data_IF_926759415801
#
_entry.id   IF_926759415801
#
_cell.length_a   1.000
_cell.length_b   1.000
_cell.length_c   1.000
_cell.angle_alpha   90.00
_cell.angle_beta   90.00
_cell.angle_gamma   90.00
#
_symmetry.space_group_name_H-M   'P 1'
#
loop_
_entity.id
_entity.type
_entity.pdbx_description
1 polymer ?
#
# COMPACT_ATOMS: atom_id res chain seq x y z
N UNK A 1 -37.71 34.81 54.81
CA UNK A 1 -38.84 33.47 55.58
C UNK A 1 -39.71 33.10 54.15
N UNK A 2 -39.79 31.62 53.96
CA UNK A 2 -39.27 30.16 53.74
C UNK A 2 -38.64 29.95 52.87
N UNK A 3 -37.85 29.15 53.26
CA UNK A 3 -36.93 27.09 53.84
C UNK A 3 -37.45 26.03 52.63
N UNK A 4 -36.25 25.88 52.41
CA UNK A 4 -35.70 24.49 51.85
C UNK A 4 -34.61 24.06 52.25
N UNK A 5 -34.09 24.16 52.74
CA UNK A 5 -33.01 23.56 53.74
C UNK A 5 -32.72 22.07 53.16
N UNK A 6 -32.19 21.66 51.76
CA UNK A 6 -31.35 20.61 51.14
C UNK A 6 -30.30 20.38 51.89
N UNK A 7 -29.95 19.60 52.58
CA UNK A 7 -28.06 19.37 53.15
C UNK A 7 -27.46 19.44 52.33
N UNK A 8 -26.79 20.63 52.28
CA UNK A 8 -25.68 21.15 51.42
C UNK A 8 -24.34 20.35 52.07
N UNK A 9 -24.88 19.14 51.15
CA UNK A 9 -23.34 18.56 51.07
C UNK A 9 -22.35 19.53 50.26
N UNK A 10 -20.99 19.96 50.77
CA UNK A 10 -20.31 20.54 49.75
C UNK A 10 -19.72 19.28 48.91
N UNK A 11 -20.25 19.58 47.61
CA UNK A 11 -20.04 18.78 46.48
C UNK A 11 -18.32 19.28 45.74
N UNK A 12 -17.34 18.53 46.39
CA UNK A 12 -16.49 18.85 45.62
C UNK A 12 -16.49 18.11 43.69
N UNK A 13 -15.77 19.17 42.61
CA UNK A 13 -15.35 18.88 41.87
C UNK A 13 -14.27 18.52 41.67
N UNK A 14 -13.82 16.90 40.93
CA UNK A 14 -12.81 16.37 40.60
C UNK A 14 -12.48 16.48 39.54
N UNK A 15 -11.38 16.67 39.17
CA UNK A 15 -10.88 17.35 37.57
C UNK A 15 -9.80 16.31 37.40
N UNK A 16 -9.13 15.42 36.29
CA UNK A 16 -8.05 14.70 36.33
C UNK A 16 -7.53 14.43 35.20
N UNK A 17 -6.79 14.99 35.02
CA UNK A 17 -5.63 15.29 33.76
C UNK A 17 -4.22 14.07 33.40
N UNK A 18 -4.95 13.30 32.53
CA UNK A 18 -4.30 11.83 31.89
C UNK A 18 -3.78 12.03 31.05
N UNK A 19 -2.34 12.07 30.74
CA UNK A 19 -1.50 11.98 29.42
C UNK A 19 -0.64 10.66 29.38
N UNK A 20 -1.67 9.46 29.14
CA UNK A 20 -1.24 8.22 28.75
C UNK A 20 -2.23 7.66 28.12
N UNK A 21 -2.06 7.24 26.37
CA UNK A 21 -3.18 6.55 25.93
C UNK A 21 -3.35 5.14 25.88
N UNK A 22 -2.31 4.35 26.74
CA UNK A 22 -2.83 3.12 27.13
C UNK A 22 -3.54 2.47 27.88
N UNK A 23 -4.56 3.50 28.72
CA UNK A 23 -5.39 3.39 29.64
C UNK A 23 -6.71 3.57 29.02
N UNK A 24 -6.86 3.79 27.50
CA UNK A 24 -7.78 4.19 27.01
C UNK A 24 -7.89 3.77 25.45
N UNK A 25 -7.26 2.26 25.17
CA UNK A 25 -7.39 1.97 24.61
C UNK A 25 -8.78 1.08 24.19
N UNK A 26 -9.56 1.65 22.35
CA UNK A 26 -11.08 0.87 21.95
C UNK A 26 -10.41 -0.06 21.06
N UNK A 27 -11.48 -1.00 20.47
CA UNK A 27 -11.21 -1.95 19.81
C UNK A 27 -10.71 -1.30 18.14
N UNK A 28 -11.00 -0.50 17.88
CA UNK A 28 -10.59 0.83 16.60
C UNK A 28 -9.36 1.38 16.84
N UNK A 29 -8.21 1.42 17.83
CA UNK A 29 -7.06 2.20 18.19
C UNK A 29 -7.71 3.17 17.71
N UNK A 30 -8.00 4.31 18.19
CA UNK A 30 -8.71 5.58 17.78
C UNK A 30 -7.91 6.66 18.32
N UNK A 31 -7.01 8.05 17.63
CA UNK A 31 -5.98 8.65 17.79
C UNK A 31 -6.78 9.83 18.71
N UNK A 32 -6.03 9.65 19.77
CA UNK A 32 -6.29 11.11 20.51
C UNK A 32 -5.17 12.33 20.64
N UNK A 33 -6.17 13.16 20.09
CA UNK A 33 -5.29 14.75 20.31
C UNK A 33 -4.66 14.98 21.17
N UNK A 34 -3.21 15.15 20.79
CA UNK A 34 -2.19 15.30 22.06
C UNK A 34 -2.41 14.90 23.03
N UNK A 35 -2.81 13.23 22.99
CA UNK A 35 -2.95 11.93 24.28
C UNK A 35 -3.10 12.27 25.06
N UNK A 36 -4.70 13.72 25.25
CA UNK A 36 -4.99 13.99 26.59
C UNK A 36 -6.13 13.91 26.72
N UNK A 37 -6.58 13.00 28.25
CA UNK A 37 -8.01 12.43 28.85
C UNK A 37 -7.91 13.84 29.53
N UNK A 38 -9.45 14.54 29.56
CA UNK A 38 -9.55 15.15 31.09
C UNK A 38 -11.16 14.56 31.70
N UNK A 39 -10.83 13.61 33.08
CA UNK A 39 -12.07 12.96 33.72
C UNK A 39 -12.34 14.62 34.31
N UNK A 40 -13.74 14.61 34.62
CA UNK A 40 -14.07 15.18 35.59
C UNK A 40 -15.36 14.48 36.02
N UNK A 41 -15.93 14.64 37.62
CA UNK A 41 -16.61 13.77 38.51
C UNK A 41 -16.73 14.55 39.71
N UNK A 42 -17.96 14.13 40.30
CA UNK A 42 -18.32 14.58 41.76
C UNK A 42 -18.05 13.42 42.45
N UNK A 43 -17.68 14.11 43.77
CA UNK A 43 -17.36 12.56 44.78
C UNK A 43 -18.77 11.98 45.00
N UNK A 44 -19.98 13.18 44.80
CA UNK A 44 -21.47 12.14 45.06
C UNK A 44 -21.89 10.96 44.22
N UNK A 45 -20.67 10.81 43.12
CA UNK A 45 -21.62 10.08 42.13
C UNK A 45 -21.67 10.38 40.36
N UNK A 46 -22.50 9.47 39.51
CA UNK A 46 -22.22 9.43 38.47
C UNK A 46 -23.33 10.77 38.12
N UNK A 47 -22.97 11.77 37.08
CA UNK A 47 -23.49 12.87 37.01
C UNK A 47 -23.92 13.11 35.28
N UNK A 48 -25.47 12.91 34.70
CA UNK A 48 -25.46 12.83 33.48
C UNK A 48 -26.77 13.91 33.26
N UNK A 49 -27.13 14.55 32.49
CA UNK A 49 -28.65 15.33 31.85
C UNK A 49 -28.68 16.84 32.81
N UNK A 50 -27.45 17.34 32.66
CA UNK A 50 -27.18 18.77 32.83
C UNK A 50 -27.62 19.96 31.98
N UNK A 51 -28.46 20.69 32.33
CA UNK A 51 -29.38 21.52 31.90
C UNK A 51 -28.43 22.64 31.23
N UNK A 52 -27.56 22.76 31.73
CA UNK A 52 -26.51 23.51 31.23
C UNK A 52 -24.98 22.78 30.86
N UNK A 53 -24.67 22.68 29.72
CA UNK A 53 -23.74 21.88 29.36
C UNK A 53 -22.25 22.15 29.96
N UNK A 54 -21.52 21.46 30.22
CA UNK A 54 -20.21 21.97 30.79
C UNK A 54 -19.13 21.85 29.76
N UNK A 55 -18.49 22.95 29.63
CA UNK A 55 -17.43 23.53 28.39
C UNK A 55 -16.17 23.03 28.74
N UNK A 56 -15.49 22.24 27.68
CA UNK A 56 -14.27 21.73 28.19
C UNK A 56 -13.09 22.28 26.36
N UNK A 57 -12.28 22.92 27.10
CA UNK A 57 -11.61 23.53 25.79
C UNK A 57 -10.36 22.57 26.04
N UNK A 58 -9.66 21.78 24.71
CA UNK A 58 -8.05 21.55 24.11
C UNK A 58 -7.73 22.36 23.02
N UNK A 59 -6.78 22.79 23.77
CA UNK A 59 -5.83 23.66 22.92
C UNK A 59 -4.98 22.47 21.95
N UNK A 60 -4.61 23.01 20.87
CA UNK A 60 -3.85 22.16 19.58
C UNK A 60 -3.06 23.98 18.47
N UNK A 61 -2.39 23.21 17.99
CA UNK A 61 -1.51 24.41 17.41
C UNK A 61 -1.59 23.19 15.94
N UNK A 62 -2.41 22.49 15.88
CA UNK A 62 -2.47 22.21 14.21
C UNK A 62 -3.58 22.58 13.88
N UNK A 63 -3.57 22.71 12.72
CA UNK A 63 -4.66 23.03 11.31
C UNK A 63 -5.16 21.96 11.26
N UNK A 64 -6.40 21.91 12.10
CA UNK A 64 -7.44 20.89 11.89
C UNK A 64 -8.80 21.65 11.32
N UNK A 65 -9.37 20.76 10.29
CA UNK A 65 -10.14 21.62 9.73
C UNK A 65 -11.55 20.60 10.58
N UNK A 66 -13.01 21.44 10.69
CA UNK A 66 -14.21 21.11 11.25
C UNK A 66 -14.63 20.13 11.18
N UNK A 67 -14.06 19.03 10.73
CA UNK A 67 -14.46 17.66 10.21
C UNK A 67 -13.44 16.55 10.92
N UNK A 68 -12.32 17.48 11.01
CA UNK A 68 -11.07 16.05 11.68
C UNK A 68 -10.74 16.06 13.10
N UNK A 69 -11.81 16.17 14.06
CA UNK A 69 -11.88 16.17 15.50
C UNK A 69 -12.98 16.06 15.66
N UNK A 70 -13.16 14.92 17.04
CA UNK A 70 -15.00 15.00 17.87
C UNK A 70 -14.53 14.94 18.60
N UNK A 71 -15.27 15.82 19.80
CA UNK A 71 -14.97 15.25 21.06
C UNK A 71 -15.88 13.38 21.36
N UNK A 72 -15.63 13.22 22.54
CA UNK A 72 -16.22 12.17 22.86
C UNK A 72 -15.43 11.61 24.33
N UNK A 73 -16.67 10.73 25.19
CA UNK A 73 -16.00 10.28 26.05
C UNK A 73 -15.54 8.73 26.71
N UNK A 74 -15.27 8.10 27.47
CA UNK A 74 -14.73 6.83 27.33
C UNK A 74 -16.27 6.30 28.12
N UNK A 75 -16.23 5.16 27.70
CA UNK A 75 -17.35 4.51 28.38
C UNK A 75 -16.92 3.13 28.88
N UNK A 76 -16.91 2.47 29.46
CA UNK A 76 -16.44 1.71 30.43
C UNK A 76 -17.07 0.31 30.16
N UNK A 77 -16.12 -0.63 29.61
CA UNK A 77 -16.96 -2.18 29.74
C UNK A 77 -17.88 -2.21 28.29
N UNK A 78 -18.15 -0.58 27.32
CA UNK A 78 -18.60 -0.58 26.45
C UNK A 78 -18.08 -1.72 25.21
N UNK A 79 -18.30 -2.58 24.26
CA UNK A 79 -17.43 -2.50 22.77
C UNK A 79 -17.11 -4.27 23.12
N UNK A 80 -17.00 -5.00 22.10
CA UNK A 80 -16.27 -6.89 21.65
C UNK A 80 -14.93 -5.99 21.89
N UNK A 81 -14.86 -6.62 23.48
CA UNK A 81 -13.38 -7.11 24.01
C UNK A 81 -12.54 -6.46 25.41
N UNK A 82 -14.39 -5.74 26.05
CA UNK A 82 -14.29 -5.44 27.54
C UNK A 82 -13.19 -4.55 27.89
N UNK A 83 -12.24 -3.89 27.34
CA UNK A 83 -11.83 -2.63 28.21
C UNK A 83 -12.60 -1.19 28.26
N UNK A 84 -13.55 -1.07 27.00
CA UNK A 84 -14.38 -0.13 27.29
C UNK A 84 -14.18 0.52 25.65
N UNK A 85 -14.80 1.60 25.35
CA UNK A 85 -15.14 2.17 24.04
C UNK A 85 -15.45 3.76 24.17
N UNK A 86 -15.15 4.59 23.01
CA UNK A 86 -15.32 6.03 23.08
C UNK A 86 -16.66 6.38 22.52
N UNK A 87 -17.81 7.03 22.89
CA UNK A 87 -18.79 7.40 22.54
C UNK A 87 -19.45 8.89 22.59
N UNK A 88 -19.76 9.35 21.64
CA UNK A 88 -20.14 11.09 21.41
C UNK A 88 -21.63 11.28 22.23
N UNK A 89 -22.17 10.59 22.91
CA UNK A 89 -23.62 10.17 23.53
C UNK A 89 -23.52 11.21 24.29
N UNK A 90 -24.39 12.76 24.39
CA UNK A 90 -24.28 14.17 24.99
C UNK A 90 -23.46 14.82 24.77
N UNK A 91 -22.53 14.88 24.07
CA UNK A 91 -21.37 15.62 23.85
C UNK A 91 -21.64 16.11 21.96
N UNK A 92 -21.53 17.65 22.60
CA UNK A 92 -21.12 18.36 20.92
C UNK A 92 -20.33 19.00 20.87
N UNK A 93 -19.42 19.40 19.78
CA UNK A 93 -18.17 19.79 19.24
C UNK A 93 -18.26 21.28 18.35
N UNK A 94 -17.51 21.71 19.05
CA UNK A 94 -17.01 23.06 18.50
C UNK A 94 -15.63 23.63 17.94
N UNK A 95 -15.38 24.27 16.63
CA UNK A 95 -14.40 24.22 16.27
C UNK A 95 -13.95 26.00 16.28
N UNK A 96 -12.87 26.36 16.48
CA UNK A 96 -12.20 27.14 16.72
C UNK A 96 -10.84 27.28 16.17
N UNK A 97 -10.46 28.65 16.03
CA UNK A 97 -8.64 28.69 15.82
C UNK A 97 -8.30 28.13 17.06
N UNK A 98 -6.75 27.06 16.79
CA UNK A 98 -6.28 26.77 17.70
C UNK A 98 -6.82 25.87 18.76
N UNK A 99 -7.84 25.62 18.68
CA UNK A 99 -8.83 25.39 20.22
C UNK A 99 -10.37 24.61 19.55
N UNK A 100 -10.25 23.28 20.13
CA UNK A 100 -11.44 22.41 20.38
C UNK A 100 -12.67 22.42 21.15
N UNK A 101 -13.40 22.81 21.07
CA UNK A 101 -14.49 23.25 22.48
C UNK A 101 -15.39 22.28 22.65
N UNK A 102 -15.52 21.26 23.61
CA UNK A 102 -16.91 20.23 23.85
C UNK A 102 -17.87 20.90 24.58
N UNK A 103 -19.25 20.67 24.36
CA UNK A 103 -19.86 20.90 25.38
C UNK A 103 -20.49 19.35 25.33
N UNK A 104 -20.68 19.13 27.21
CA UNK A 104 -21.27 17.71 27.21
C UNK A 104 -21.97 17.99 28.48
N UNK A 105 -23.24 16.98 28.04
CA UNK A 105 -24.41 17.23 29.37
C UNK A 105 -23.95 16.21 30.62
N UNK A 106 -22.80 15.60 30.90
CA UNK A 106 -22.45 14.52 31.71
C UNK A 106 -21.26 15.08 32.36
N UNK A 107 -20.36 14.40 33.32
CA UNK A 107 -19.44 14.35 33.66
C UNK A 107 -18.59 13.13 33.96
N UNK A 108 -17.21 12.83 33.19
CA UNK A 108 -16.53 11.33 32.89
C UNK A 108 -15.47 12.03 32.24
N UNK A 109 -15.00 10.85 31.56
CA UNK A 109 -13.73 11.15 31.16
C UNK A 109 -13.78 11.74 29.35
N UNK A 110 -13.16 12.74 29.43
CA UNK A 110 -13.36 13.20 28.37
C UNK A 110 -12.02 13.14 27.18
N UNK A 111 -12.01 13.02 25.52
CA UNK A 111 -11.44 13.49 24.92
C UNK A 111 -11.43 13.93 23.43
N UNK A 112 -10.51 14.52 22.99
CA UNK A 112 -10.85 14.89 21.50
C UNK A 112 -10.32 13.94 20.47
N UNK A 113 -11.30 12.79 20.24
CA UNK A 113 -10.32 11.92 18.35
C UNK A 113 -10.42 12.87 17.79
N UNK A 114 -8.89 12.65 17.38
CA UNK A 114 -8.73 13.12 16.07
C UNK A 114 -9.52 11.50 14.78
N UNK A 115 -10.15 12.28 14.25
CA UNK A 115 -10.67 11.53 13.30
C UNK A 115 -9.55 11.26 12.30
N UNK A 116 -9.41 10.14 11.82
CA UNK A 116 -8.14 9.41 10.35
C UNK A 116 -8.34 10.91 9.57
N UNK A 117 -7.33 12.03 10.04
CA UNK A 117 -7.46 13.19 8.89
C UNK A 117 -7.31 12.03 7.40
N UNK A 118 -8.32 12.34 6.23
CA UNK A 118 -7.99 12.15 5.18
C UNK A 118 -6.50 12.96 4.76
N UNK A 119 -5.52 11.67 4.71
CA UNK A 119 -4.10 12.71 4.81
C UNK A 119 -3.96 13.61 2.97
N UNK A 120 -4.54 13.00 1.86
CA UNK A 120 -4.68 13.10 0.84
C UNK A 120 -5.93 14.12 0.35
N UNK A 121 -5.82 15.21 -0.09
CA UNK A 121 -6.52 16.12 -0.63
C UNK A 121 -8.07 15.57 -1.75
N UNK A 122 -8.65 15.31 -1.83
CA UNK A 122 -9.57 15.29 -2.77
C UNK A 122 -9.27 15.37 -4.38
N UNK A 123 -8.45 16.58 -4.91
CA UNK A 123 -7.41 16.94 -5.65
C UNK A 123 -6.38 15.74 -5.85
N UNK A 124 -5.60 15.93 -5.33
CA UNK A 124 -4.52 14.71 -4.57
C UNK A 124 -4.90 13.42 -5.03
N UNK A 125 -6.13 12.61 -3.96
CA UNK A 125 -6.36 12.07 -4.26
C UNK A 125 -6.90 11.24 -6.13
N UNK A 126 -8.09 12.58 -6.85
CA UNK A 126 -7.94 12.46 -8.42
C UNK A 126 -6.82 12.12 -9.41
N UNK A 127 -5.69 13.07 -9.09
CA UNK A 127 -4.29 13.51 -9.41
C UNK A 127 -4.10 11.62 -9.36
N UNK A 128 -3.56 11.28 -8.56
CA UNK A 128 -3.03 9.97 -7.96
C UNK A 128 -3.61 8.77 -9.05
N UNK A 129 -5.14 8.72 -8.95
CA UNK A 129 -5.88 8.05 -9.87
C UNK A 129 -5.90 8.62 -11.23
N UNK A 130 -5.90 9.41 -11.33
CA UNK A 130 -5.53 9.68 -13.04
C UNK A 130 -4.12 9.34 -13.82
N UNK A 131 -3.23 9.38 -13.09
CA UNK A 131 -1.70 8.93 -12.92
C UNK A 131 -2.05 7.60 -13.21
N UNK A 132 -2.03 6.78 -12.40
CA UNK A 132 -1.80 5.68 -12.19
C UNK A 132 -2.77 4.77 -12.72
N UNK A 133 -4.13 5.18 -13.68
CA UNK A 133 -5.02 4.58 -14.41
C UNK A 133 -4.38 4.91 -15.89
N UNK A 134 -3.54 6.30 -16.61
CA UNK A 134 -2.91 5.96 -17.48
C UNK A 134 -1.83 5.75 -17.64
N UNK A 135 -0.66 5.71 -16.49
CA UNK A 135 0.56 4.70 -16.38
C UNK A 135 0.31 3.01 -16.27
N UNK A 136 -0.98 2.65 -15.87
CA UNK A 136 -1.30 1.10 -16.25
C UNK A 136 -1.78 0.56 -17.45
N UNK A 137 -2.59 1.72 -17.81
CA UNK A 137 -2.98 1.37 -19.48
C UNK A 137 -1.72 1.13 -20.25
N UNK A 138 -0.65 2.24 -20.13
CA UNK A 138 0.33 2.12 -21.32
C UNK A 138 1.34 0.89 -20.11
N UNK A 139 1.17 0.81 -19.72
CA UNK A 139 2.37 -0.16 -19.19
C UNK A 139 1.60 -1.74 -19.86
N UNK A 140 0.08 -1.86 -19.88
CA UNK A 140 -0.05 -3.31 -20.07
C UNK A 140 -0.51 -3.41 -21.77
N UNK A 141 -0.48 -2.31 -22.13
CA UNK A 141 -0.41 -2.07 -24.06
C UNK A 141 1.16 -2.67 -24.14
N UNK A 142 1.79 -2.14 -23.58
CA UNK A 142 3.50 -2.10 -24.31
C UNK A 142 3.56 -3.89 -23.42
N UNK A 143 3.21 -4.43 -22.42
CA UNK A 143 3.50 -5.68 -21.50
C UNK A 143 2.83 -6.66 -22.89
N UNK A 144 1.79 -6.19 -23.10
CA UNK A 144 1.01 -7.03 -24.09
C UNK A 144 1.48 -7.57 -25.52
N UNK A 145 1.89 -5.99 -26.06
CA UNK A 145 2.36 -5.64 -27.31
C UNK A 145 3.82 -6.89 -27.15
N UNK A 146 4.49 -6.53 -26.21
CA UNK A 146 5.96 -7.65 -26.16
C UNK A 146 5.29 -9.28 -25.99
N UNK A 147 4.34 -9.40 -25.72
CA UNK A 147 4.22 -11.17 -25.08
C UNK A 147 3.99 -11.39 -26.32
N UNK A 148 2.62 -10.53 -27.28
CA UNK A 148 2.50 -10.98 -28.86
C UNK A 148 3.91 -10.97 -29.65
N UNK A 149 4.29 -10.27 -29.84
CA UNK A 149 5.84 -9.98 -30.43
C UNK A 149 6.21 -11.22 -30.32
N UNK A 150 6.98 -11.38 -29.03
CA UNK A 150 7.60 -12.84 -28.62
C UNK A 150 6.92 -14.36 -29.17
N UNK A 151 5.72 -13.90 -28.54
CA UNK A 151 4.76 -15.43 -29.37
C UNK A 151 4.85 -15.74 -30.90
N UNK A 152 4.86 -14.20 -31.64
CA UNK A 152 4.84 -14.57 -33.24
C UNK A 152 6.20 -14.60 -33.55
N UNK A 153 7.49 -14.34 -33.04
CA UNK A 153 8.30 -14.35 -33.31
C UNK A 153 9.16 -15.98 -32.90
N UNK A 154 8.50 -16.33 -31.63
CA UNK A 154 8.95 -18.22 -31.97
C UNK A 154 8.55 -18.90 -32.63
N UNK A 155 7.66 -18.21 -33.75
CA UNK A 155 7.43 -18.90 -34.57
C UNK A 155 7.70 -19.09 -35.57
N UNK A 156 8.97 -18.34 -35.96
CA UNK A 156 10.26 -18.43 -36.83
C UNK A 156 11.28 -19.83 -36.32
N UNK A 157 11.22 -21.18 -36.80
CA UNK A 157 12.05 -21.89 -36.42
C UNK A 157 13.64 -21.46 -37.21
N UNK A 158 14.40 -21.76 -36.02
CA UNK A 158 16.23 -21.19 -36.24
C UNK A 158 16.79 -22.57 -35.84
N UNK A 159 18.22 -22.23 -36.18
CA UNK A 159 19.01 -23.68 -36.05
C UNK A 159 19.61 -23.74 -34.73
N UNK A 160 20.17 -24.95 -34.49
CA UNK A 160 21.02 -25.22 -33.12
C UNK A 160 22.33 -24.84 -32.43
N UNK A 161 22.22 -24.34 -31.65
CA UNK A 161 23.76 -24.02 -30.61
C UNK A 161 23.40 -23.87 -29.62
N UNK A 162 23.30 -25.67 -29.03
CA UNK A 162 22.41 -26.20 -28.12
C UNK A 162 22.55 -25.30 -25.95
N UNK A 163 23.63 -25.11 -26.57
CA UNK A 163 23.81 -24.92 -24.64
C UNK A 163 24.01 -22.80 -24.26
N UNK A 164 24.32 -22.41 -25.00
CA UNK A 164 24.11 -20.72 -25.05
C UNK A 164 22.70 -20.49 -25.30
N UNK A 165 22.25 -21.28 -26.03
CA UNK A 165 20.70 -21.15 -26.82
C UNK A 165 19.40 -21.49 -25.13
N UNK A 166 20.01 -22.65 -24.94
CA UNK A 166 19.04 -22.81 -23.54
C UNK A 166 19.08 -22.09 -22.44
N UNK A 167 20.47 -21.22 -22.16
CA UNK A 167 20.47 -20.40 -21.15
C UNK A 167 19.36 -19.14 -21.21
N UNK A 168 19.74 -18.78 -22.72
CA UNK A 168 18.51 -18.18 -23.24
C UNK A 168 17.45 -18.02 -23.44
N UNK A 169 17.56 -19.59 -23.60
CA UNK A 169 15.85 -19.72 -23.77
C UNK A 169 15.08 -18.98 -22.28
N UNK A 170 15.45 -20.07 -21.13
CA UNK A 170 15.31 -20.28 -19.78
C UNK A 170 15.34 -18.84 -19.24
N UNK A 171 16.07 -18.01 -19.33
CA UNK A 171 15.93 -16.38 -19.36
C UNK A 171 15.01 -15.52 -20.35
N UNK A 172 14.50 -15.87 -21.31
CA UNK A 172 13.44 -15.09 -22.03
C UNK A 172 12.06 -16.04 -21.41
N UNK A 173 12.00 -17.41 -21.08
CA UNK A 173 10.70 -18.07 -20.27
C UNK A 173 10.26 -16.96 -19.10
N UNK A 174 11.44 -16.90 -18.42
CA UNK A 174 11.38 -16.50 -17.00
C UNK A 174 10.63 -14.97 -17.45
N UNK A 175 10.98 -14.27 -18.28
CA UNK A 175 10.74 -12.88 -18.14
C UNK A 175 9.46 -12.30 -19.15
N UNK A 176 9.51 -13.23 -19.53
CA UNK A 176 8.18 -13.35 -20.23
C UNK A 176 6.74 -14.09 -19.23
N UNK A 177 7.30 -14.50 -18.56
CA UNK A 177 5.67 -14.95 -17.45
C UNK A 177 6.12 -13.49 -16.05
N UNK A 178 7.22 -13.10 -15.87
CA UNK A 178 6.97 -11.69 -15.12
C UNK A 178 6.28 -10.49 -16.05
N UNK A 179 6.26 -10.56 -17.31
CA UNK A 179 5.61 -9.64 -18.03
C UNK A 179 4.03 -9.93 -18.16
N UNK A 180 3.64 -11.58 -17.94
CA UNK A 180 2.11 -12.07 -17.83
C UNK A 180 1.92 -11.72 -16.83
N UNK A 181 2.69 -11.63 -15.58
CA UNK A 181 2.10 -11.60 -13.92
C UNK A 181 1.87 -9.44 -14.51
N UNK A 182 2.62 -9.22 -14.41
CA UNK A 182 2.74 -7.38 -14.68
C UNK A 182 1.40 -7.02 -15.76
N UNK A 183 1.30 -7.77 -16.86
CA UNK A 183 -0.48 -7.96 -17.52
C UNK A 183 -1.10 -8.02 -16.65
N UNK A 184 -1.23 -8.96 -16.05
CA UNK A 184 -2.49 -9.58 -15.24
C UNK A 184 -2.68 -8.32 -13.68
N UNK A 185 -1.29 -8.11 -13.51
CA UNK A 185 -1.25 -7.09 -12.13
C UNK A 185 -2.38 -5.55 -12.66
N UNK A 186 -1.58 -5.10 -13.78
CA UNK A 186 -2.15 -3.96 -14.30
C UNK A 186 -3.61 -3.74 -14.59
N UNK A 187 -4.14 -4.82 -15.87
CA UNK A 187 -5.48 -5.17 -16.17
C UNK A 187 -6.13 -5.30 -14.57
N UNK A 188 -5.62 -5.90 -13.59
CA UNK A 188 -6.58 -5.89 -12.13
C UNK A 188 -6.89 -4.73 -11.59
N UNK A 189 -5.87 -3.84 -11.87
CA UNK A 189 -5.89 -2.70 -11.62
C UNK A 189 -6.99 -1.99 -11.97
N UNK A 190 -7.08 -2.24 -13.00
CA UNK A 190 -7.84 -1.39 -13.83
C UNK A 190 -8.96 -1.94 -13.81
N UNK A 191 -9.12 -2.80 -13.20
CA UNK A 191 -11.08 -3.70 -13.51
C UNK A 191 -11.14 -3.26 -11.82
N UNK A 192 -10.35 -3.39 -11.17
CA UNK A 192 -10.72 -2.78 -9.52
C UNK A 192 -11.58 -1.36 -9.68
N UNK A 193 -10.89 -0.31 -10.53
CA UNK A 193 -11.72 1.15 -10.56
C UNK A 193 -13.06 1.05 -11.39
N UNK A 194 -13.17 0.14 -12.09
CA UNK A 194 -14.38 0.13 -12.88
C UNK A 194 -15.37 -0.74 -12.34
N UNK A 195 -15.24 -1.83 -11.76
CA UNK A 195 -15.78 -2.47 -11.15
C UNK A 195 -16.39 -1.70 -9.06
N UNK A 196 -15.14 -1.12 -8.77
CA UNK A 196 -15.88 -0.12 -7.94
C UNK A 196 -17.58 0.41 -7.58
N UNK A 197 -17.95 0.29 -8.82
CA UNK A 197 -19.49 0.91 -9.30
C UNK A 197 -20.51 -0.05 -9.27
N UNK A 198 -19.89 -1.74 -9.02
CA UNK A 198 -20.34 -2.39 -9.56
C UNK A 198 -21.22 -3.74 -8.42
N UNK A 199 -21.99 -5.02 -8.48
CA UNK A 199 -22.25 -5.33 -7.40
C UNK A 199 -21.52 -6.18 -6.44
N UNK A 200 -21.32 -6.39 -4.86
CA UNK A 200 -20.37 -6.40 -4.11
C UNK A 200 -19.84 -7.85 -4.48
N UNK A 201 -20.36 -8.62 -4.92
CA UNK A 201 -19.85 -10.17 -5.27
C UNK A 201 -18.44 -9.61 -6.58
N UNK A 202 -19.06 -8.76 -7.69
CA UNK A 202 -17.94 -8.64 -8.69
C UNK A 202 -16.66 -7.71 -7.87
N UNK A 203 -16.60 -6.71 -7.18
CA UNK A 203 -15.75 -6.50 -6.27
C UNK A 203 -15.00 -7.20 -5.43
N UNK A 204 -15.59 -7.97 -4.67
CA UNK A 204 -14.89 -9.02 -3.96
C UNK A 204 -13.93 -9.69 -5.15
N UNK A 205 -14.52 -10.21 -5.94
CA UNK A 205 -13.89 -11.31 -6.94
C UNK A 205 -12.68 -10.68 -7.72
N UNK A 206 -12.72 -9.28 -7.81
CA UNK A 206 -11.99 -8.52 -8.86
C UNK A 206 -10.47 -7.93 -7.58
N UNK A 207 -11.17 -7.34 -6.49
CA UNK A 207 -9.74 -7.56 -5.12
C UNK A 207 -8.91 -8.69 -5.13
N UNK A 208 -10.00 -10.25 -5.02
CA UNK A 208 -8.93 -11.32 -5.02
C UNK A 208 -8.13 -10.95 -6.35
N UNK A 209 -8.40 -11.11 -7.40
CA UNK A 209 -7.96 -11.05 -8.56
C UNK A 209 -7.35 -10.35 -8.49
N UNK A 210 -7.17 -9.09 -7.85
CA UNK A 210 -5.74 -8.08 -7.69
C UNK A 210 -4.47 -7.94 -6.94
N UNK A 211 -5.13 -8.36 -5.70
CA UNK A 211 -4.65 -9.67 -4.76
C UNK A 211 -3.24 -10.77 -5.08
N UNK A 212 -3.68 -11.49 -6.23
CA UNK A 212 -2.99 -12.82 -6.60
C UNK A 212 -2.48 -11.98 -7.62
N UNK A 213 -2.82 -11.48 -8.28
CA UNK A 213 -2.00 -10.50 -9.08
C UNK A 213 -0.59 -9.88 -8.46
N UNK A 214 -0.69 -9.21 -7.63
CA UNK A 214 -0.10 -8.53 -6.86
C UNK A 214 1.18 -9.61 -6.36
N UNK A 215 0.78 -10.40 -5.72
CA UNK A 215 1.76 -11.60 -4.90
C UNK A 215 2.16 -12.37 -6.14
N UNK A 216 1.83 -12.81 -6.79
CA UNK A 216 2.48 -12.74 -8.26
C UNK A 216 3.41 -12.35 -9.08
N UNK A 217 3.08 -11.23 -9.07
CA UNK A 217 3.85 -10.35 -9.37
C UNK A 217 5.15 -10.04 -9.13
N UNK A 218 5.47 -10.04 -7.52
CA UNK A 218 6.59 -10.08 -6.89
C UNK A 218 6.94 -11.11 -6.71
N UNK A 219 6.87 -12.41 -6.62
CA UNK A 219 7.02 -13.65 -6.88
C UNK A 219 8.13 -13.83 -7.95
N UNK A 220 7.36 -13.11 -9.33
CA UNK A 220 8.05 -13.72 -10.43
C UNK A 220 9.43 -12.39 -10.10
N UNK A 221 8.83 -11.61 -9.84
CA UNK A 221 10.51 -10.47 -9.69
C UNK A 221 11.42 -11.34 -8.80
N UNK A 222 11.42 -12.02 -7.96
CA UNK A 222 12.13 -12.66 -7.01
C UNK A 222 12.63 -13.89 -7.73
N UNK A 223 11.73 -14.52 -8.36
CA UNK A 223 12.26 -15.53 -9.39
C UNK A 223 13.19 -14.76 -10.55
N UNK A 224 13.15 -13.85 -10.71
CA UNK A 224 14.27 -12.96 -11.77
C UNK A 224 15.60 -12.97 -11.05
N UNK A 225 15.09 -12.06 -9.74
CA UNK A 225 16.24 -12.24 -9.18
C UNK A 225 17.13 -13.10 -8.53
N UNK A 226 16.40 -14.21 -8.42
CA UNK A 226 16.94 -15.47 -8.10
C UNK A 226 18.19 -15.84 -9.23
N UNK A 227 17.15 -16.01 -10.82
CA UNK A 227 17.73 -16.34 -12.04
C UNK A 227 19.11 -15.35 -11.75
N UNK A 228 18.80 -14.25 -11.69
CA UNK A 228 20.36 -13.46 -11.81
C UNK A 228 21.32 -13.99 -11.04
N UNK A 229 20.94 -13.90 -10.06
CA UNK A 229 21.63 -14.70 -8.76
C UNK A 229 22.64 -16.08 -9.12
N UNK A 230 21.87 -16.54 -9.65
CA UNK A 230 22.47 -17.88 -10.51
C UNK A 230 23.59 -17.36 -11.69
N UNK A 231 22.89 -16.86 -12.53
CA UNK A 231 23.71 -16.21 -13.54
C UNK A 231 25.21 -15.55 -13.37
N UNK A 232 25.18 -15.44 -12.07
CA UNK A 232 26.60 -14.77 -11.21
C UNK A 232 27.22 -15.28 -10.86
N UNK A 233 27.04 -16.23 -10.10
CA UNK A 233 27.85 -17.60 -9.10
C UNK A 233 27.53 -18.99 -10.40
N UNK A 234 27.06 -19.03 -11.27
CA UNK A 234 27.27 -20.20 -11.94
C UNK A 234 28.46 -20.09 -13.10
N UNK A 235 29.77 -20.20 -12.04
CA UNK A 235 30.90 -20.62 -12.99
C UNK A 235 30.99 -22.40 -12.85
N UNK A 236 30.50 -22.96 -11.91
CA UNK A 236 30.28 -24.18 -12.14
C UNK A 236 28.80 -24.83 -12.71
N UNK A 237 28.66 -25.85 -13.52
CA UNK A 237 27.94 -25.79 -14.64
C UNK A 237 26.18 -26.78 -13.61
N UNK A 238 25.85 -25.84 -12.97
CA UNK A 238 24.77 -26.29 -12.13
C UNK A 238 23.64 -26.96 -13.10
N UNK A 239 22.98 -28.21 -13.23
CA UNK A 239 21.85 -28.11 -13.59
C UNK A 239 20.49 -28.71 -12.95
N UNK A 240 19.80 -27.70 -12.65
CA UNK A 240 18.28 -27.65 -12.04
C UNK A 240 17.17 -28.55 -13.30
N UNK A 241 17.05 -30.02 -12.79
CA UNK A 241 15.89 -30.66 -13.80
C UNK A 241 14.63 -29.92 -13.67
N UNK A 242 13.85 -29.52 -14.25
CA UNK A 242 12.37 -29.30 -13.76
C UNK A 242 12.27 -27.63 -13.84
N UNK A 243 13.67 -27.07 -13.48
CA UNK A 243 13.88 -25.82 -13.07
C UNK A 243 12.65 -24.68 -13.50
N UNK A 244 12.03 -24.90 -14.45
CA UNK A 244 11.04 -23.44 -15.44
C UNK A 244 9.85 -23.96 -14.20
N UNK A 245 9.28 -25.46 -14.34
CA UNK A 245 8.34 -25.92 -13.44
C UNK A 245 8.32 -25.78 -12.20
N UNK A 246 9.23 -25.69 -11.56
CA UNK A 246 9.45 -25.34 -10.38
C UNK A 246 9.08 -23.74 -9.80
N UNK A 247 10.05 -23.15 -10.89
CA UNK A 247 9.41 -21.32 -10.54
C UNK A 247 8.09 -21.06 -10.46
N UNK A 248 7.18 -21.49 -12.15
CA UNK A 248 5.87 -21.70 -12.06
C UNK A 248 5.30 -22.17 -10.83
N UNK A 249 5.34 -23.40 -10.09
CA UNK A 249 4.96 -23.69 -8.98
C UNK A 249 4.88 -22.93 -7.89
N UNK A 250 6.38 -22.09 -7.65
CA UNK A 250 6.56 -21.08 -6.85
C UNK A 250 5.56 -20.22 -7.00
N UNK A 251 5.72 -19.15 -8.20
CA UNK A 251 5.49 -17.87 -8.02
C UNK A 251 4.08 -17.46 -8.76
N UNK A 252 3.87 -18.62 -9.15
CA UNK A 252 2.21 -19.22 -9.49
C UNK A 252 1.26 -19.85 -8.69
N UNK A 253 1.41 -21.04 -8.30
CA UNK A 253 0.57 -21.51 -7.77
C UNK A 253 0.24 -21.37 -6.22
N UNK A 254 2.04 -20.62 -5.84
CA UNK A 254 1.74 -20.46 -4.17
C UNK A 254 0.69 -19.05 -3.66
N UNK A 255 1.31 -18.37 -4.92
CA UNK A 255 0.30 -16.71 -4.36
C UNK A 255 -1.21 -17.25 -4.46
N UNK A 256 -1.50 -18.09 -5.76
CA UNK A 256 -2.76 -18.34 -5.89
C UNK A 256 -3.30 -19.12 -4.93
N UNK A 257 -2.85 -20.15 -4.80
CA UNK A 257 -3.57 -21.22 -3.69
C UNK A 257 -3.74 -20.31 -2.57
N UNK A 258 -2.88 -19.73 -2.02
CA UNK A 258 -3.12 -18.46 -0.82
C UNK A 258 -4.62 -17.98 -0.57
N UNK A 259 -4.74 -16.77 -1.86
CA UNK A 259 -5.55 -16.31 -2.09
C UNK A 259 -6.86 -16.97 -2.14
N UNK A 260 -7.00 -18.15 -3.24
CA UNK A 260 -8.16 -19.01 -3.04
C UNK A 260 -8.46 -19.40 -1.71
N UNK A 261 -7.70 -19.81 -1.07
CA UNK A 261 -7.81 -20.32 0.39
C UNK A 261 -8.36 -19.44 1.20
N UNK A 262 -8.02 -17.93 1.17
CA UNK A 262 -8.63 -16.94 1.91
C UNK A 262 -9.88 -16.78 1.50
N UNK A 263 -9.94 -16.85 0.08
CA UNK A 263 -11.73 -16.15 -0.57
C UNK A 263 -12.55 -17.27 -0.15
N UNK A 264 -11.90 -18.57 -0.46
CA UNK A 264 -13.19 -19.45 0.40
C UNK A 264 -13.43 -19.71 1.24
N UNK A 265 -12.68 -19.43 2.43
CA UNK A 265 -12.57 -19.45 3.99
C UNK A 265 -13.01 -18.34 4.62
N UNK A 266 -12.88 -17.27 4.29
CA UNK A 266 -13.24 -15.59 4.27
C UNK A 266 -13.32 -14.73 3.31
N UNK A 267 -14.77 -15.12 2.57
CA UNK A 267 -14.81 -14.38 1.46
C UNK A 267 -15.17 -12.78 2.16
N UNK A 268 -15.29 -12.10 3.47
CA UNK A 268 -15.34 -10.61 3.54
C UNK A 268 -14.23 -10.27 3.96
N UNK A 269 -13.24 -10.98 3.71
CA UNK A 269 -11.93 -10.52 3.26
C UNK A 269 -11.25 -9.53 2.27
N UNK A 270 -12.22 -9.45 1.41
CA UNK A 270 -12.37 -8.70 0.05
C UNK A 270 -13.51 -7.77 0.09
N UNK A 271 -13.44 -6.63 -0.54
CA UNK A 271 -14.16 -5.75 -0.24
C UNK A 271 -14.34 -4.64 -0.68
N UNK A 272 -15.03 -3.61 -0.53
CA UNK A 272 -15.21 -1.89 -0.46
C UNK A 272 -14.31 -1.20 -0.28
N UNK A 273 -12.89 -0.96 -0.65
CA UNK A 273 -12.04 0.10 0.37
C UNK A 273 -12.01 1.60 0.28
N UNK A 274 -13.01 1.96 1.08
CA UNK A 274 -13.10 3.33 0.97
C UNK A 274 -11.54 4.28 1.19
N UNK A 275 -10.87 5.22 0.29
CA UNK A 275 -10.03 6.04 0.47
C UNK A 275 -10.67 7.03 1.48
N UNK A 276 -10.07 7.62 2.71
CA UNK A 276 -11.12 8.55 3.45
C UNK A 276 -10.22 10.36 2.51
N UNK A 277 -10.67 10.41 2.16
CA UNK A 277 -10.67 12.04 2.20
C UNK A 277 -11.03 13.26 3.14
N UNK A 278 -10.25 14.43 2.93
CA UNK A 278 -10.54 15.76 3.99
C UNK A 278 -11.64 16.13 4.11
N UNK A 279 -12.18 16.09 2.79
CA UNK A 279 -13.49 16.77 2.01
C UNK A 279 -14.69 15.56 2.60
N UNK A 280 -15.69 15.05 3.79
CA UNK A 280 -16.05 14.81 3.79
C UNK A 280 -17.49 15.79 3.66
N UNK A 281 -18.75 15.63 2.98
CA UNK A 281 -19.40 17.44 3.19
C UNK A 281 -19.46 18.07 2.52
N UNK A 282 -19.07 18.25 1.50
CA UNK A 282 -19.53 19.34 0.43
C UNK A 282 -20.42 18.58 -0.72
N UNK A 283 -21.91 18.85 -1.17
CA UNK A 283 -22.58 18.31 -1.47
C UNK A 283 -22.14 19.26 -2.91
N UNK A 284 -21.52 18.38 -4.34
CA UNK A 284 -21.57 18.41 -5.37
C UNK A 284 -20.19 17.61 -6.24
N UNK A 285 -21.00 16.32 -7.02
CA UNK A 285 -20.68 15.64 -7.70
C UNK A 285 -19.08 14.89 -6.97
N UNK A 286 -19.63 13.95 -5.81
CA UNK A 286 -18.71 13.18 -4.91
C UNK A 286 -18.58 11.82 -6.11
N UNK A 287 -17.07 12.06 -7.16
CA UNK A 287 -17.14 10.67 -7.11
C UNK A 287 -16.47 9.85 -6.21
N UNK A 288 -16.92 9.00 -5.35
CA UNK A 288 -16.81 8.12 -4.74
C UNK A 288 -15.36 7.28 -5.37
N UNK A 289 -14.30 7.53 -4.88
CA UNK A 289 -13.27 6.38 -5.57
C UNK A 289 -12.96 5.55 -4.06
N UNK A 290 -14.24 4.80 -4.45
CA UNK A 290 -13.86 3.57 -4.03
C UNK A 290 -13.40 2.52 -4.60
N UNK A 291 -12.82 1.53 -4.22
CA UNK A 291 -11.84 0.84 -4.97
C UNK A 291 -12.05 -0.73 -4.24
N UNK A 292 -12.14 -1.56 -4.94
CA UNK A 292 -12.03 -3.12 -4.92
C UNK A 292 -10.55 -3.79 -4.45
N UNK A 293 -10.46 -4.16 -2.89
CA UNK A 293 -9.52 -4.37 -2.02
C UNK A 293 -9.53 -4.69 -0.72
N UNK A 294 -8.54 -5.26 -0.15
CA UNK A 294 -8.53 -5.92 1.30
C UNK A 294 -8.99 -5.04 2.57
N UNK A 295 -10.24 -5.84 2.98
CA UNK A 295 -10.51 -4.89 3.60
C UNK A 295 -10.35 -5.28 5.38
N UNK A 296 -9.69 -6.68 5.08
CA UNK A 296 -9.07 -7.23 6.81
C UNK A 296 -7.12 -6.63 6.85
N UNK A 297 -7.35 -6.24 8.41
CA UNK A 297 -5.97 -6.21 8.92
C UNK A 297 -5.21 -7.17 8.68
N UNK A 298 -5.46 -8.49 9.17
CA UNK A 298 -4.30 -9.17 9.73
C UNK A 298 -3.81 -10.13 8.01
N UNK A 299 -5.05 -10.03 7.00
CA UNK A 299 -4.32 -10.10 5.60
C UNK A 299 -3.41 -9.22 4.85
N UNK A 300 -4.04 -7.67 5.63
CA UNK A 300 -2.88 -6.33 4.74
C UNK A 300 -1.29 -6.89 5.47
N UNK A 301 -1.29 -7.55 6.76
CA UNK A 301 -0.19 -6.95 7.18
C UNK A 301 0.77 -8.43 6.45
N UNK A 302 0.32 -9.67 6.22
CA UNK A 302 0.67 -10.33 5.91
C UNK A 302 1.31 -10.54 4.42
N UNK A 303 0.10 -9.65 3.84
CA UNK A 303 0.78 -9.07 2.42
C UNK A 303 1.92 -8.08 2.15
N UNK A 304 1.68 -7.37 3.38
CA UNK A 304 3.03 -6.28 3.71
C UNK A 304 4.23 -7.38 3.93
N UNK A 305 3.94 -8.56 4.89
CA UNK A 305 5.26 -8.67 5.09
C UNK A 305 6.16 -9.70 4.03
N UNK A 306 4.74 -10.24 3.14
CA UNK A 306 5.73 -11.27 2.22
C UNK A 306 6.11 -9.75 1.31
N UNK A 307 5.69 -8.98 0.47
CA UNK A 307 6.45 -7.86 -0.04
C UNK A 307 7.62 -7.76 0.40
N UNK A 308 7.44 -7.22 1.81
CA UNK A 308 8.96 -6.99 2.50
C UNK A 308 9.91 -8.29 2.50
N UNK A 309 9.68 -8.97 2.43
CA UNK A 309 10.70 -10.42 2.27
C UNK A 309 11.36 -10.42 0.54
N UNK A 310 10.60 -10.33 0.18
CA UNK A 310 11.15 -10.46 -1.55
C UNK A 310 11.83 -9.31 -1.73
N UNK A 311 11.47 -8.22 -0.99
CA UNK A 311 11.93 -6.73 -1.63
C UNK A 311 13.55 -6.56 -1.42
N UNK A 312 13.72 -7.69 -0.02
CA UNK A 312 14.90 -7.26 0.99
C UNK A 312 15.81 -8.53 0.29
N UNK A 313 15.39 -9.40 -0.12
CA UNK A 313 16.29 -10.38 -0.90
C UNK A 313 16.59 -9.71 -2.51
N UNK A 314 15.55 -9.18 -3.01
CA UNK A 314 15.94 -8.70 -4.33
C UNK A 314 16.87 -7.49 -4.22
N UNK A 315 16.90 -6.72 -3.45
CA UNK A 315 17.80 -5.75 -2.57
C UNK A 315 18.90 -5.89 -2.93
N UNK A 316 18.98 -6.98 -1.90
CA UNK A 316 20.87 -7.56 -1.48
C UNK A 316 21.11 -8.18 -2.96
N UNK A 317 20.38 -9.09 -3.49
CA UNK A 317 20.57 -9.30 -4.84
C UNK A 317 21.13 -8.22 -5.70
N UNK A 318 20.24 -7.00 -6.25
CA UNK A 318 20.74 -5.87 -6.59
C UNK A 318 22.03 -5.28 -6.45
N UNK A 319 22.05 -5.08 -4.64
CA UNK A 319 22.87 -4.64 -4.00
C UNK A 319 24.60 -5.22 -4.62
N UNK A 320 24.29 -6.68 -4.92
CA UNK A 320 25.60 -7.55 -5.71
C UNK A 320 26.24 -7.23 -6.89
N UNK A 321 24.84 -7.67 -7.51
CA UNK A 321 24.91 -7.07 -9.19
C UNK A 321 25.46 -5.89 -9.12
N UNK A 322 25.15 -4.40 -8.97
CA UNK A 322 25.54 -3.49 -8.84
C UNK A 322 27.18 -3.12 -8.08
N UNK A 323 27.59 -4.33 -7.12
CA UNK A 323 28.86 -4.37 -6.67
C UNK A 323 29.83 -4.87 -7.75
N UNK A 324 29.28 -5.53 -8.47
CA UNK A 324 30.24 -6.38 -9.41
C UNK A 324 30.42 -5.61 -10.53
N UNK A 325 29.04 -5.04 -10.77
CA UNK A 325 29.14 -3.77 -11.97
C UNK A 325 30.11 -2.68 -12.15
N UNK A 326 30.20 -2.59 -11.26
CA UNK A 326 31.15 -1.19 -10.42
C UNK A 326 32.44 -1.64 -10.61
N UNK A 327 33.21 -3.02 -9.91
CA UNK A 327 33.97 -3.35 -9.93
C UNK A 327 35.15 -3.29 -11.53
N UNK A 328 34.03 -3.99 -12.44
CA UNK A 328 34.09 -3.69 -13.88
C UNK A 328 34.22 -2.81 -14.32
N UNK A 329 33.54 -1.41 -14.17
CA UNK A 329 33.56 -0.21 -14.63
C UNK A 329 34.75 0.43 -14.33
N UNK A 330 35.23 0.06 -12.99
CA UNK A 330 36.31 0.83 -12.66
C UNK A 330 37.72 0.77 -14.02
N UNK A 331 37.62 -0.83 -14.28
CA UNK A 331 38.53 -1.44 -15.30
C UNK A 331 38.30 -0.59 -16.82
N UNK A 332 36.98 -0.17 -16.94
CA UNK A 332 36.82 -0.33 -18.45
C UNK A 332 36.43 1.55 -18.70
N UNK A 333 36.45 2.19 -17.70
CA UNK A 333 36.39 3.35 -17.95
C UNK A 333 34.88 3.75 -18.27
N UNK A 334 33.75 3.38 -18.29
CA UNK A 334 32.57 3.01 -18.95
C UNK A 334 31.54 3.65 -18.11
N UNK A 335 31.53 4.45 -17.18
CA UNK A 335 30.38 5.10 -15.87
C UNK A 335 29.29 5.42 -17.03
N UNK A 336 28.93 5.93 -18.06
CA UNK A 336 27.51 6.21 -18.24
C UNK A 336 26.57 5.05 -19.01
N UNK A 337 27.35 4.08 -18.93
CA UNK A 337 26.70 2.30 -19.19
C UNK A 337 26.50 1.60 -18.53
N UNK A 338 26.80 2.05 -17.01
CA UNK A 338 26.19 1.27 -15.99
C UNK A 338 25.21 1.82 -15.47
N UNK A 339 24.69 2.95 -15.00
CA UNK A 339 23.61 4.16 -14.80
C UNK A 339 22.80 2.99 -15.30
N UNK A 340 22.42 3.35 -16.78
CA UNK A 340 21.10 2.95 -17.66
C UNK A 340 20.87 1.33 -16.93
N UNK A 341 22.20 0.14 -17.08
CA UNK A 341 21.81 -0.72 -16.36
C UNK A 341 21.30 -1.04 -14.94
N UNK A 342 21.99 -0.29 -14.29
CA UNK A 342 21.19 -0.28 -12.97
C UNK A 342 20.16 0.58 -12.65
N UNK A 343 19.91 1.28 -13.09
CA UNK A 343 18.24 1.78 -13.08
C UNK A 343 17.11 0.59 -14.01
N UNK A 344 17.91 0.06 -15.19
CA UNK A 344 16.87 -1.02 -15.90
C UNK A 344 16.65 -2.29 -14.93
N UNK A 345 17.69 -2.36 -14.06
CA UNK A 345 17.43 -3.45 -12.96
C UNK A 345 16.76 -3.72 -11.89
N UNK A 346 16.88 -2.35 -11.47
CA UNK A 346 16.25 -1.51 -10.33
C UNK A 346 14.50 -1.89 -10.51
N UNK A 347 13.85 -1.60 -11.81
CA UNK A 347 12.53 -1.39 -12.33
C UNK A 347 12.48 -3.39 -12.28
N UNK A 348 13.00 -4.01 -13.00
CA UNK A 348 13.31 -5.34 -13.36
C UNK A 348 13.02 -6.31 -12.13
N UNK A 349 13.82 -5.63 -11.10
CA UNK A 349 13.54 -6.70 -9.53
C UNK A 349 12.70 -6.03 -8.34
N UNK A 350 11.89 -5.02 -9.32
CA UNK A 350 10.56 -4.46 -8.42
C UNK A 350 11.35 -3.59 -7.12
N UNK A 351 12.48 -3.30 -7.15
CA UNK A 351 12.81 -2.41 -5.77
C UNK A 351 12.26 -1.32 -5.53
N UNK A 352 11.36 -0.34 -6.78
CA UNK A 352 10.66 0.56 -6.83
C UNK A 352 9.12 0.46 -5.56
N UNK A 353 8.82 -0.77 -5.45
CA UNK A 353 7.27 -1.03 -4.37
C UNK A 353 8.47 -0.68 -3.02
N UNK A 354 9.41 -0.65 -2.67
CA UNK A 354 10.16 -0.04 -1.13
C UNK A 354 9.64 0.89 -1.23
N UNK A 355 9.64 1.90 -2.33
CA UNK A 355 8.69 2.85 -1.87
C UNK A 355 7.67 2.30 -0.95
N UNK A 356 6.77 2.05 -1.24
CA UNK A 356 5.84 2.19 -0.12
C UNK A 356 5.77 2.06 1.55
N UNK A 357 6.72 1.29 1.87
CA UNK A 357 7.15 1.66 3.09
C UNK A 357 7.90 3.00 3.83
N UNK A 358 8.10 4.12 3.18
CA UNK A 358 8.92 4.88 3.51
C UNK A 358 7.24 6.14 3.73
N UNK A 359 6.21 5.44 3.77
CA UNK A 359 5.36 6.62 4.15
C UNK A 359 5.08 7.26 5.14
N UNK A 360 5.50 8.17 5.83
CA UNK A 360 5.57 8.46 7.17
C UNK A 360 5.76 10.29 6.98
N UNK A 361 4.70 10.96 7.93
CA UNK A 361 5.27 12.19 8.13
C UNK A 361 4.71 13.26 6.93
N UNK A 362 5.67 14.56 6.61
CA UNK A 362 5.79 15.75 5.67
C UNK A 362 6.24 14.55 4.25
N UNK A 363 6.61 13.55 4.08
CA UNK A 363 7.31 12.70 2.84
C UNK A 363 6.14 12.26 2.47
N UNK A 364 5.14 12.11 3.23
CA UNK A 364 4.45 11.01 2.71
C UNK A 364 3.35 11.53 1.36
N UNK A 365 3.12 12.82 0.93
CA UNK A 365 2.78 13.41 -0.51
C UNK A 365 3.87 12.83 -1.72
N UNK A 366 4.61 13.37 -1.34
CA UNK A 366 5.67 13.29 -2.67
C UNK A 366 6.56 12.03 -3.07
N UNK A 367 6.04 11.15 -1.77
CA UNK A 367 6.69 9.44 -1.51
C UNK A 367 5.32 8.89 -2.20
N UNK A 368 3.98 9.39 -2.48
CA UNK A 368 2.80 8.67 -2.90
C UNK A 368 3.09 8.73 -4.14
N UNK A 369 3.36 9.69 -5.20
CA UNK A 369 3.62 10.45 -6.51
C UNK A 369 4.32 9.59 -6.84
N UNK A 370 5.90 9.30 -6.11
CA UNK A 370 7.23 8.70 -6.68
C UNK A 370 6.49 7.33 -6.83
N UNK A 371 6.08 7.20 -6.02
CA UNK A 371 5.99 5.19 -6.01
C UNK A 371 4.77 5.11 -7.22
N UNK A 372 3.49 5.88 -7.07
CA UNK A 372 2.33 6.04 -7.57
C UNK A 372 2.85 5.91 -9.97
N UNK A 373 3.41 6.72 -10.08
CA UNK A 373 4.40 7.06 -11.03
C UNK A 373 5.37 5.60 -11.49
N UNK A 374 6.11 5.64 -10.83
CA UNK A 374 7.03 4.80 -11.09
C UNK A 374 6.58 2.85 -10.63
N UNK A 375 5.50 2.57 -10.29
CA UNK A 375 5.30 1.56 -10.02
C UNK A 375 3.74 1.19 -11.42
N UNK A 376 2.75 2.18 -11.59
CA UNK A 376 2.20 2.18 -12.54
C UNK A 376 2.81 2.13 -13.89
N UNK A 377 4.17 3.11 -14.29
CA UNK A 377 4.98 2.55 -15.52
C UNK A 377 6.00 1.47 -15.26
N UNK A 378 5.81 0.53 -14.59
CA UNK A 378 6.82 -0.57 -14.66
C UNK A 378 6.94 -1.74 -15.48
N UNK A 379 6.06 -2.02 -15.92
CA UNK A 379 5.48 -2.92 -17.01
C UNK A 379 6.19 -2.04 -18.49
N UNK A 380 6.26 -0.73 -18.58
CA UNK A 380 6.80 -0.22 -19.85
C UNK A 380 8.03 -0.06 -19.62
N UNK A 381 8.86 0.18 -18.18
CA UNK A 381 9.79 0.13 -18.16
C UNK A 381 11.12 -1.00 -18.48
N UNK A 382 10.26 -2.13 -17.99
CA UNK A 382 10.59 -3.38 -18.25
C UNK A 382 10.91 -4.26 -19.73
N UNK A 383 9.25 -3.85 -20.61
CA UNK A 383 10.01 -4.04 -21.64
C UNK A 383 11.08 -3.16 -22.50
N UNK A 384 10.89 -2.04 -22.62
CA UNK A 384 11.87 -1.02 -22.65
C UNK A 384 13.63 -1.28 -22.45
N UNK A 385 13.71 -2.20 -21.03
CA UNK A 385 14.74 -2.29 -21.02
C UNK A 385 15.34 -3.81 -21.95
N UNK A 386 14.15 -4.36 -21.76
CA UNK A 386 14.09 -6.05 -22.61
C UNK A 386 14.58 -5.66 -24.33
N UNK A 387 13.67 -4.50 -24.75
CA UNK A 387 14.19 -4.36 -25.91
C UNK A 387 15.28 -3.70 -26.19
N UNK A 388 16.16 -3.00 -25.36
CA UNK A 388 17.46 -2.95 -25.13
C UNK A 388 18.54 -3.38 -25.16
N UNK A 389 18.23 -4.63 -24.19
CA UNK A 389 19.35 -5.65 -23.90
C UNK A 389 19.17 -7.15 -25.32
N UNK A 390 17.85 -6.83 -26.11
CA UNK A 390 17.84 -7.89 -27.37
C UNK A 390 18.38 -7.44 -28.31
N UNK A 391 18.94 -5.95 -28.60
CA UNK A 391 19.46 -4.56 -29.71
C UNK A 391 20.67 -5.10 -29.27
N UNK A 392 21.34 -5.10 -28.14
CA UNK A 392 22.69 -5.04 -28.01
C UNK A 392 23.48 -6.04 -28.16
N UNK A 393 22.27 -7.46 -28.42
CA UNK A 393 22.70 -8.99 -28.92
C UNK A 393 22.60 -9.25 -29.96
N UNK A 394 22.03 -8.86 -31.06
CA UNK A 394 21.83 -8.46 -32.24
C UNK A 394 23.39 -8.21 -33.23
N UNK A 395 24.12 -9.74 -33.23
CA UNK A 395 25.45 -8.53 -34.41
C UNK A 395 24.64 -7.71 -35.34
N UNK A 396 25.29 -6.91 -34.91
CA UNK A 396 25.32 -5.67 -36.43
C UNK A 396 26.66 -6.14 -37.53
N UNK A 397 25.33 -6.84 -38.56
CA UNK A 397 26.44 -6.76 -39.72
C UNK A 397 27.96 -6.37 -39.85
N UNK A 398 28.17 -6.98 -40.17
CA UNK A 398 30.00 -6.63 -40.71
C UNK A 398 29.56 -5.51 -42.16
N UNK A 399 30.19 -4.00 -41.89
CA UNK A 399 30.59 -3.76 -42.51
C UNK A 399 31.59 -4.42 -43.80
N UNK A 400 31.51 -4.78 -44.24
CA UNK A 400 32.67 -4.81 -45.57
C UNK A 400 32.60 -4.09 -45.82
N UNK A 401 33.86 -3.43 -46.00
CA UNK A 401 34.51 -2.14 -47.01
C UNK A 401 35.92 -2.70 -47.26
N UNK A 402 36.18 -3.80 -48.04
CA UNK A 402 37.52 -4.17 -48.60
C UNK A 402 37.58 -3.18 -49.66
N UNK A 403 38.11 -2.48 -49.90
CA UNK A 403 39.03 -1.94 -51.15
C UNK A 403 39.93 -0.69 -50.54
#
# INVERSE_FOLDING_TARGET
>A
VEGIRAQGVEQALICVYIHSPCLFQDAHNSSVLNNHVLGAFLQSGHVAGLSRPVEIQFWHDMVLDASNATCVFWQPGAGAGSTGSWSREGCETTHREGTVICHCNHLTYFAVLLLPAGTLSPAQLASLTHISTIGCSLSAAATLCTLLLCCFSSSTPCPPASCRQRLRDDTTRIHMHLLAALLLLNCSFLLSTLLADGTEGLCQVTAALLHTSLLCALAWMAAEAFHLLLLIIKVYNIYIQHYLLKLCLFAWGLPTLTVVAVFAFKRDTYGYHSISTSEGYRNTTIVPSSRCWLTSLPVHYATLCYAGLILLFNTLVLGRVVMILRRIGQQKGQARKDWVTVLGLTCLLGTTWGLAFFSFGVFLVPQLYLFTILNSLQGLFVCLWYITVLRRNKPGSASNTSR
#
